data_IF_644010517607
#
_entry.id   IF_644010517607
#
_cell.length_a   1.000
_cell.length_b   1.000
_cell.length_c   1.000
_cell.angle_alpha   90.00
_cell.angle_beta   90.00
_cell.angle_gamma   90.00
#
_symmetry.space_group_name_H-M   'P 1'
#
loop_
_entity.id
_entity.type
_entity.pdbx_description
1 polymer ?
#
# COMPACT_ATOMS: atom_id res chain seq x y z
N UNK A 1 3.42 27.38 17.75
CA UNK A 1 2.74 26.90 16.11
C UNK A 1 2.93 25.86 15.85
N UNK A 2 1.44 25.22 15.99
CA UNK A 2 1.22 24.47 15.79
C UNK A 2 0.99 23.61 14.13
N UNK A 3 1.89 23.16 14.08
CA UNK A 3 1.67 22.23 12.51
C UNK A 3 0.64 21.87 11.84
N UNK A 4 -0.44 22.63 11.15
CA UNK A 4 -1.21 22.16 10.20
C UNK A 4 -1.25 20.86 9.59
N UNK A 5 -1.57 19.66 10.19
CA UNK A 5 -1.68 18.74 8.95
C UNK A 5 -2.29 19.21 8.11
N UNK A 6 -1.92 18.72 6.59
CA UNK A 6 -2.58 18.84 5.54
C UNK A 6 -3.67 18.07 5.60
N UNK A 7 -5.00 18.64 5.70
CA UNK A 7 -6.31 18.17 5.96
C UNK A 7 -6.95 17.89 4.09
N UNK A 8 -7.80 16.97 3.87
CA UNK A 8 -8.40 16.69 2.59
C UNK A 8 -9.31 18.05 2.58
N UNK A 9 -9.95 18.72 3.42
CA UNK A 9 -10.57 19.96 3.45
C UNK A 9 -9.87 21.05 3.31
N UNK A 10 -8.29 20.97 3.28
CA UNK A 10 -7.71 22.15 2.87
C UNK A 10 -7.52 22.12 1.28
N UNK A 11 -6.90 21.05 0.70
CA UNK A 11 -6.72 20.43 -0.13
C UNK A 11 -8.10 20.80 -1.32
N UNK A 12 -9.16 20.22 -1.22
CA UNK A 12 -10.50 20.44 -1.40
C UNK A 12 -10.36 22.55 -1.77
N UNK A 13 -10.34 22.98 -0.73
CA UNK A 13 -10.65 24.39 -0.52
C UNK A 13 -9.66 25.13 -1.70
N UNK A 14 -8.37 24.67 -2.01
CA UNK A 14 -7.15 25.11 -2.28
C UNK A 14 -7.55 25.08 -3.89
N UNK A 15 -8.19 23.64 -4.46
CA UNK A 15 -8.38 23.16 -5.63
C UNK A 15 -9.91 23.76 -6.29
N UNK A 16 -10.75 23.93 -5.61
CA UNK A 16 -12.37 23.91 -5.93
C UNK A 16 -12.40 25.60 -5.26
N UNK A 17 -11.80 26.13 -4.15
CA UNK A 17 -11.98 27.38 -3.57
C UNK A 17 -13.75 27.31 -2.54
N UNK A 18 -14.04 25.93 -2.58
CA UNK A 18 -15.62 26.49 -1.55
C UNK A 18 -14.89 25.08 -0.57
N UNK A 19 -15.68 25.49 0.73
CA UNK A 19 -15.84 24.77 2.04
C UNK A 19 -16.73 23.34 1.54
N UNK A 20 -16.17 22.14 1.54
CA UNK A 20 -16.50 20.91 1.50
C UNK A 20 -18.38 20.94 2.19
N UNK A 21 -19.21 20.77 1.63
CA UNK A 21 -20.83 20.84 2.36
C UNK A 21 -21.01 19.51 3.16
N UNK A 22 -20.19 18.42 3.46
CA UNK A 22 -19.85 16.92 3.88
C UNK A 22 -18.57 16.96 4.91
N UNK A 23 -19.28 16.96 6.05
CA UNK A 23 -17.95 16.27 7.29
C UNK A 23 -16.65 15.22 6.98
N UNK A 24 -17.45 14.25 6.15
CA UNK A 24 -16.25 13.01 5.87
C UNK A 24 -16.62 12.81 4.57
N UNK A 25 -15.52 12.23 3.57
CA UNK A 25 -15.92 11.30 2.61
C UNK A 25 -16.29 10.06 2.51
N UNK A 26 -17.62 10.19 1.73
CA UNK A 26 -17.95 8.62 1.91
C UNK A 26 -16.71 7.57 1.55
N UNK A 27 -16.71 6.62 2.66
CA UNK A 27 -15.69 5.58 2.76
C UNK A 27 -15.50 5.02 1.65
N UNK A 28 -16.35 4.79 0.32
CA UNK A 28 -16.17 4.13 -1.16
C UNK A 28 -15.43 5.30 -1.92
N UNK A 29 -15.52 6.47 -1.71
CA UNK A 29 -14.15 7.22 -2.61
C UNK A 29 -13.34 7.60 -1.78
N UNK A 30 -13.11 7.66 -0.49
CA UNK A 30 -11.85 7.51 0.39
C UNK A 30 -11.19 6.41 -0.50
N UNK A 31 -11.46 4.91 -0.52
CA UNK A 31 -10.85 3.70 -0.74
C UNK A 31 -10.69 3.96 -2.49
N UNK A 32 -11.41 4.25 -3.26
CA UNK A 32 -11.27 4.66 -4.72
C UNK A 32 -9.71 5.61 -4.99
N UNK A 33 -10.04 6.37 -4.18
CA UNK A 33 -8.96 7.31 -4.33
C UNK A 33 -7.55 6.91 -3.36
N UNK A 34 -7.24 6.14 -2.34
CA UNK A 34 -6.57 5.33 -2.00
C UNK A 34 -5.96 4.51 -3.16
N UNK A 35 -6.85 3.68 -3.99
CA UNK A 35 -6.39 2.70 -4.85
C UNK A 35 -5.77 3.59 -6.29
N UNK A 36 -6.44 4.41 -6.57
CA UNK A 36 -5.81 5.89 -7.51
C UNK A 36 -4.44 5.91 -7.22
N UNK A 37 -4.54 6.61 -5.88
CA UNK A 37 -3.09 6.73 -5.77
C UNK A 37 -2.02 5.91 -5.61
N UNK A 38 -2.20 4.74 -5.19
CA UNK A 38 -0.95 3.24 -4.87
C UNK A 38 -1.11 2.96 -6.36
N UNK A 39 -2.19 2.69 -7.39
CA UNK A 39 -1.58 2.52 -8.91
C UNK A 39 -1.17 3.53 -9.63
N UNK A 40 -1.26 4.65 -9.33
CA UNK A 40 -0.82 5.74 -10.05
C UNK A 40 0.70 5.85 -9.05
N UNK A 41 0.96 5.65 -7.96
CA UNK A 41 2.18 5.67 -7.46
C UNK A 41 3.26 4.41 -8.17
N UNK A 42 2.23 3.26 -8.27
CA UNK A 42 3.30 2.01 -8.49
C UNK A 42 3.10 1.90 -9.78
N UNK A 43 2.76 2.40 -11.06
CA UNK A 43 2.77 2.82 -12.30
C UNK A 43 4.09 3.60 -12.23
N UNK A 44 4.54 4.48 -11.79
CA UNK A 44 5.32 5.89 -11.42
C UNK A 44 6.86 5.21 -11.15
N UNK A 45 6.72 4.54 -10.04
CA UNK A 45 8.02 3.73 -9.47
C UNK A 45 8.68 2.57 -10.57
N UNK A 46 7.69 2.02 -10.75
CA UNK A 46 7.88 1.31 -11.78
C UNK A 46 8.42 1.80 -13.54
N UNK A 47 8.30 2.50 -13.83
CA UNK A 47 8.47 3.48 -15.11
C UNK A 47 9.83 3.98 -14.59
N UNK A 48 9.95 4.41 -13.35
CA UNK A 48 11.43 5.45 -12.85
C UNK A 48 12.39 4.20 -12.63
N UNK A 49 11.78 2.88 -12.04
CA UNK A 49 12.69 1.70 -12.24
C UNK A 49 13.27 1.37 -13.29
N UNK A 50 12.48 1.42 -14.08
CA UNK A 50 12.97 0.51 -15.60
C UNK A 50 14.22 2.04 -16.33
N UNK A 51 13.88 2.88 -16.18
CA UNK A 51 14.56 3.98 -16.59
C UNK A 51 15.59 3.81 -16.20
N UNK A 52 15.87 3.91 -14.59
CA UNK A 52 17.42 4.14 -13.62
C UNK A 52 17.83 2.97 -13.36
N UNK A 53 17.69 1.42 -12.99
CA UNK A 53 18.29 0.62 -12.71
C UNK A 53 18.70 -0.33 -13.80
N UNK A 54 19.89 -0.67 -13.95
CA UNK A 54 20.37 -1.98 -14.44
C UNK A 54 19.50 -3.13 -13.87
N UNK A 55 19.64 -4.18 -15.14
CA UNK A 55 18.58 -5.24 -14.70
C UNK A 55 18.97 -6.39 -13.62
N UNK A 56 19.97 -6.48 -12.62
CA UNK A 56 20.22 -7.49 -11.76
C UNK A 56 19.21 -6.72 -10.63
N UNK A 57 19.15 -5.62 -10.19
CA UNK A 57 18.65 -5.18 -9.20
C UNK A 57 17.08 -5.17 -9.79
N UNK A 58 16.86 -4.43 -10.95
CA UNK A 58 15.56 -4.22 -11.39
C UNK A 58 14.69 -5.35 -10.95
N UNK A 59 14.83 -6.56 -10.90
CA UNK A 59 14.48 -7.45 -10.61
C UNK A 59 13.71 -7.55 -9.55
N UNK A 60 14.93 -7.68 -8.26
CA UNK A 60 14.25 -7.46 -7.06
C UNK A 60 13.81 -5.97 -6.62
N UNK A 61 13.63 -4.65 -7.44
CA UNK A 61 12.90 -3.73 -6.80
C UNK A 61 11.68 -3.34 -7.92
N UNK A 62 11.39 -4.37 -8.91
CA UNK A 62 9.87 -4.79 -9.11
C UNK A 62 9.23 -5.86 -8.34
N UNK A 63 9.96 -6.75 -7.68
CA UNK A 63 9.24 -7.89 -6.97
C UNK A 63 8.48 -6.69 -5.60
N UNK A 64 9.70 -6.05 -5.06
CA UNK A 64 9.55 -4.74 -3.76
C UNK A 64 8.33 -3.98 -3.80
N UNK A 65 8.55 -3.32 -5.36
CA UNK A 65 7.18 -3.17 -5.47
C UNK A 65 5.25 -3.44 -5.77
N UNK A 66 5.85 -4.51 -6.48
CA UNK A 66 4.49 -5.49 -6.29
C UNK A 66 4.20 -6.26 -4.71
N UNK A 67 5.28 -6.18 -4.08
CA UNK A 67 4.83 -6.71 -2.86
C UNK A 67 4.30 -5.61 -2.50
N UNK A 68 4.52 -4.67 -2.14
CA UNK A 68 4.25 -3.11 -1.35
C UNK A 68 2.85 -2.93 -1.90
N UNK A 69 2.80 -2.68 -2.64
CA UNK A 69 1.05 -2.27 -3.66
C UNK A 69 -0.11 -3.55 -3.05
N UNK A 70 0.65 -5.01 -3.00
CA UNK A 70 -0.04 -5.98 -2.76
C UNK A 70 -0.76 -5.36 -1.38
N UNK A 71 0.35 -5.45 -1.13
CA UNK A 71 -0.05 -5.01 0.65
C UNK A 71 -0.84 -4.10 1.42
N UNK A 72 -0.26 -2.84 0.53
CA UNK A 72 -1.57 -1.54 0.41
C UNK A 72 -2.50 -1.58 0.03
N UNK A 73 -2.94 -2.62 -1.12
CA UNK A 73 -4.56 -3.06 -0.96
C UNK A 73 -5.17 -3.65 0.21
N UNK A 74 -4.57 -4.45 0.58
CA UNK A 74 -5.07 -5.45 1.69
C UNK A 74 -5.13 -4.33 2.92
N UNK A 75 -4.83 -3.69 2.95
CA UNK A 75 -4.85 -2.31 3.75
C UNK A 75 -6.20 -1.88 4.00
N UNK A 76 -6.31 -1.63 2.49
CA UNK A 76 -8.17 -0.43 2.50
C UNK A 76 -8.86 -1.66 2.40
N UNK A 77 -8.52 -2.59 1.83
CA UNK A 77 -9.77 -3.43 1.60
C UNK A 77 -10.25 -4.71 2.62
N UNK A 78 -9.57 -4.59 4.27
CA UNK A 78 -9.89 -4.86 5.43
C UNK A 78 -10.85 -3.61 5.74
N UNK A 79 -11.30 -2.08 5.51
CA UNK A 79 -12.38 -0.97 4.94
C UNK A 79 -13.44 -1.27 4.93
N UNK A 80 -13.02 -2.12 3.38
CA UNK A 80 -13.94 -2.09 2.37
C UNK A 80 -15.35 -3.32 3.55
N UNK A 81 -14.40 -4.25 3.61
CA UNK A 81 -14.87 -5.56 4.28
C UNK A 81 -15.75 -5.33 5.60
N UNK A 82 -14.94 -3.91 6.05
CA UNK A 82 -15.98 -3.60 7.45
C UNK A 82 -17.12 -3.12 7.00
N UNK A 83 -17.22 -1.79 6.29
CA UNK A 83 -18.47 -1.36 5.77
C UNK A 83 -19.45 -1.60 4.66
N UNK A 84 -18.75 -2.57 3.53
CA UNK A 84 -20.06 -3.09 2.77
C UNK A 84 -19.73 -4.65 2.66
N UNK A 85 -19.09 -5.17 3.65
CA UNK A 85 -19.31 -6.83 3.89
C UNK A 85 -18.43 -7.46 2.60
N UNK A 86 -18.48 -9.28 2.69
CA UNK A 86 -18.10 -10.07 2.37
C UNK A 86 -18.10 -9.60 0.49
N UNK A 87 -19.30 -9.06 0.08
CA UNK A 87 -19.49 -9.24 -1.51
C UNK A 87 -18.76 -7.93 -1.84
N UNK A 88 -18.59 -6.87 -1.81
CA UNK A 88 -18.00 -6.04 -1.95
C UNK A 88 -16.64 -5.98 -2.20
N UNK A 89 -15.97 -6.68 -1.14
CA UNK A 89 -14.84 -7.07 -0.71
C UNK A 89 -14.60 -8.13 -1.87
N UNK A 90 -15.07 -9.10 -2.18
CA UNK A 90 -14.86 -10.04 -3.42
C UNK A 90 -14.70 -9.33 -4.62
N UNK A 91 -15.62 -8.06 -5.13
CA UNK A 91 -15.40 -7.57 -6.29
C UNK A 91 -14.30 -6.63 -6.26
N UNK A 92 -13.54 -6.16 -5.11
CA UNK A 92 -12.54 -5.20 -5.00
C UNK A 92 -11.34 -6.01 -5.30
N UNK A 93 -11.53 -7.56 -4.13
CA UNK A 93 -10.05 -7.98 -5.08
C UNK A 93 -10.12 -8.68 -6.42
N UNK A 94 -11.35 -8.95 -6.46
CA UNK A 94 -11.08 -9.56 -8.36
C UNK A 94 -10.99 -8.11 -9.34
N UNK A 95 -11.10 -7.07 -8.76
CA UNK A 95 -10.58 -5.90 -9.82
C UNK A 95 -9.36 -5.50 -9.91
N UNK A 96 -8.70 -5.90 -8.15
CA UNK A 96 -7.28 -5.55 -7.80
C UNK A 96 -6.65 -6.74 -8.34
N UNK A 97 -6.92 -8.59 -8.47
CA UNK A 97 -5.95 -9.03 -8.93
C UNK A 97 -5.94 -9.23 -10.20
N UNK A 98 -7.08 -8.83 -11.04
CA UNK A 98 -6.86 -8.22 -12.42
C UNK A 98 -5.76 -6.61 -13.06
N UNK A 99 -5.62 -5.97 -12.40
CA UNK A 99 -5.20 -4.94 -12.67
C UNK A 99 -3.57 -5.16 -11.81
N UNK A 100 -3.26 -6.04 -10.90
CA UNK A 100 -2.32 -6.72 -10.41
C UNK A 100 -1.46 -7.59 -11.84
N UNK A 101 -2.56 -8.65 -12.09
CA UNK A 101 -2.21 -9.20 -13.58
C UNK A 101 -1.66 -8.66 -14.06
N UNK A 102 -2.19 -7.46 -15.14
CA UNK A 102 -1.96 -6.72 -15.87
C UNK A 102 -0.43 -5.74 -15.42
N UNK A 103 -0.35 -5.52 -15.01
CA UNK A 103 0.36 -4.41 -14.22
C UNK A 103 2.13 -4.91 -13.60
N UNK A 104 1.96 -6.08 -12.77
CA UNK A 104 3.25 -6.86 -12.32
C UNK A 104 3.82 -7.48 -13.49
N UNK A 105 3.35 -7.91 -14.41
CA UNK A 105 4.91 -8.23 -15.33
C UNK A 105 5.08 -9.76 -14.88
N UNK A 106 6.49 -9.55 -15.02
CA UNK A 106 7.35 -10.66 -14.41
C UNK A 106 7.61 -10.37 -13.15
N UNK A 107 7.29 -9.56 -12.14
CA UNK A 107 7.55 -9.34 -10.61
C UNK A 107 6.48 -10.50 -9.71
N UNK A 108 6.93 -11.00 -8.53
CA UNK A 108 6.18 -11.74 -8.23
C UNK A 108 6.16 -10.94 -6.48
N UNK A 109 5.06 -10.65 -6.16
CA UNK A 109 4.66 -10.43 -5.02
C UNK A 109 4.71 -11.44 -3.84
N UNK A 110 4.99 -12.63 -4.05
CA UNK A 110 4.71 -13.78 -2.97
C UNK A 110 5.96 -14.08 -2.50
N UNK A 111 6.23 -14.46 -1.45
CA UNK A 111 7.81 -15.00 -0.75
C UNK A 111 7.50 -16.63 -1.34
N UNK A 112 5.87 -17.22 -0.66
CA UNK A 112 6.02 -18.07 -0.78
C UNK A 112 6.63 -18.98 -2.46
N UNK A 113 6.27 -18.36 -3.08
CA UNK A 113 6.50 -18.27 -4.64
C UNK A 113 8.10 -18.86 -5.31
N UNK A 114 8.86 -18.11 -4.63
CA UNK A 114 10.29 -17.79 -4.51
C UNK A 114 10.43 -18.91 -3.67
N UNK A 115 9.75 -19.47 -2.53
CA UNK A 115 10.31 -20.48 -1.95
C UNK A 115 9.82 -22.11 -2.91
N UNK A 116 8.67 -22.11 -3.59
CA UNK A 116 8.46 -23.23 -4.34
C UNK A 116 9.48 -23.59 -5.39
N UNK A 117 9.68 -21.99 -5.92
CA UNK A 117 10.73 -21.78 -7.10
C UNK A 117 11.83 -22.43 -6.84
N UNK A 118 12.72 -22.50 -5.37
CA UNK A 118 14.13 -22.67 -4.62
C UNK A 118 13.66 -24.16 -4.72
N UNK A 119 12.47 -24.90 -4.39
CA UNK A 119 12.10 -26.27 -4.00
C UNK A 119 12.45 -27.18 -5.81
N UNK A 120 12.02 -26.54 -6.42
CA UNK A 120 11.75 -26.57 -8.05
C UNK A 120 13.43 -26.91 -8.45
N UNK A 121 14.33 -26.14 -8.08
CA UNK A 121 15.34 -26.34 -8.77
C UNK A 121 15.24 -25.08 -9.59
N UNK A 122 14.88 -24.48 -10.04
CA UNK A 122 14.43 -23.26 -11.05
C UNK A 122 15.32 -21.84 -10.67
N UNK A 123 15.29 -21.32 -9.15
CA UNK A 123 16.19 -20.28 -8.79
C UNK A 123 17.59 -20.41 -7.97
N UNK A 124 18.46 -20.15 -7.75
CA UNK A 124 19.11 -20.24 -7.01
C UNK A 124 19.18 -19.52 -5.45
N UNK A 125 19.70 -20.41 -4.03
CA UNK A 125 18.75 -20.48 -2.64
C UNK A 125 19.45 -18.80 -2.25
N UNK A 126 20.55 -18.17 -2.91
CA UNK A 126 20.70 -16.67 -2.88
C UNK A 126 19.55 -15.70 -3.59
N UNK A 127 19.32 -16.31 -4.92
CA UNK A 127 18.11 -15.16 -5.48
C UNK A 127 16.65 -15.40 -4.50
N UNK A 128 16.53 -16.69 -4.08
CA UNK A 128 15.59 -16.98 -3.18
C UNK A 128 15.80 -16.49 -1.59
N UNK A 129 16.17 -16.39 -1.10
CA UNK A 129 16.64 -15.13 0.49
C UNK A 129 16.45 -14.12 -0.30
N UNK A 130 16.77 -13.22 -1.17
CA UNK A 130 17.31 -11.87 -1.49
C UNK A 130 16.04 -11.97 -1.87
N UNK A 131 14.69 -12.55 -2.37
CA UNK A 131 13.50 -12.00 -2.79
C UNK A 131 12.75 -12.31 -1.51
N UNK A 132 12.74 -12.90 -0.77
CA UNK A 132 11.92 -13.24 0.33
C UNK A 132 12.19 -12.09 1.02
N UNK A 133 14.01 -11.27 1.20
CA UNK A 133 14.04 -10.83 2.05
C UNK A 133 13.18 -9.30 1.85
N UNK A 134 13.33 -8.65 0.27
CA UNK A 134 12.80 -7.85 -0.09
C UNK A 134 11.98 -7.92 -0.25
N UNK A 135 10.62 -8.80 -0.43
CA UNK A 135 9.42 -8.43 -0.41
C UNK A 135 8.96 -8.64 1.35
N UNK A 136 9.55 -9.04 1.87
CA UNK A 136 9.39 -8.65 3.93
C UNK A 136 9.48 -7.58 3.91
N UNK A 137 10.74 -6.51 3.34
CA UNK A 137 10.78 -5.39 3.89
C UNK A 137 10.09 -4.37 2.73
N UNK A 138 9.05 -4.74 1.41
CA UNK A 138 7.98 -4.07 1.12
C UNK A 138 7.05 -4.25 2.45
N UNK A 139 6.64 -5.20 2.71
CA UNK A 139 5.66 -5.41 3.40
C UNK A 139 5.79 -4.29 4.79
N UNK A 140 6.66 -4.30 5.62
CA UNK A 140 7.18 -2.56 5.98
C UNK A 140 6.62 -1.70 5.78
N UNK A 141 7.39 -1.61 4.22
CA UNK A 141 8.02 -0.23 3.63
C UNK A 141 5.99 0.07 2.99
N UNK A 142 4.98 -0.45 2.93
CA UNK A 142 3.50 -0.53 2.57
C UNK A 142 2.83 0.03 3.96
N UNK A 143 3.27 -0.84 5.10
CA UNK A 143 2.56 -0.01 5.94
C UNK A 143 3.01 1.45 6.40
N UNK A 144 4.11 1.63 6.18
CA UNK A 144 4.64 3.35 6.14
C UNK A 144 4.08 4.08 5.51
N UNK A 145 4.14 3.40 3.76
CA UNK A 145 2.62 4.34 3.11
C UNK A 145 1.48 4.10 3.21
N UNK A 146 0.84 2.81 3.74
CA UNK A 146 -0.85 2.95 4.19
C UNK A 146 -0.83 4.23 5.20
N UNK A 147 0.50 4.46 6.17
CA UNK A 147 0.28 5.48 7.10
C UNK A 147 0.37 6.67 6.51
N UNK A 148 0.96 7.10 5.65
CA UNK A 148 1.40 8.41 4.92
C UNK A 148 0.16 8.43 4.45
N UNK A 149 -0.39 7.90 3.61
CA UNK A 149 -1.85 7.51 2.69
C UNK A 149 -3.12 8.22 3.55
N UNK A 150 -3.15 7.04 4.57
CA UNK A 150 -4.09 7.58 6.01
C UNK A 150 -4.41 9.07 6.65
N UNK A 151 -2.70 9.25 6.99
CA UNK A 151 -2.43 10.75 7.58
C UNK A 151 -2.91 12.11 6.90
N UNK A 152 -3.49 11.61 5.73
CA UNK A 152 -4.45 12.65 4.84
C UNK A 152 -5.93 12.86 5.56
N UNK A 153 -6.16 12.33 6.35
CA UNK A 153 -7.44 12.19 6.93
C UNK A 153 -8.82 11.76 6.45
N UNK A 154 -8.98 11.26 5.42
CA UNK A 154 -10.02 10.84 4.39
C UNK A 154 -10.95 10.32 4.82
N UNK A 155 -10.91 9.74 6.28
CA UNK A 155 -12.09 9.19 6.68
C UNK A 155 -11.50 9.15 8.41
N UNK A 156 -12.47 9.35 9.19
CA UNK A 156 -12.46 9.64 10.82
C UNK A 156 -12.21 7.87 11.03
N UNK A 157 -12.48 7.19 10.56
CA UNK A 157 -11.45 5.57 10.94
C UNK A 157 -9.90 5.67 10.76
N UNK A 158 -9.66 6.28 9.74
CA UNK A 158 -7.85 6.76 9.67
C UNK A 158 -7.24 7.41 10.56
N UNK A 159 -8.60 8.34 10.94
CA UNK A 159 -7.89 9.05 12.29
C UNK A 159 -7.88 8.04 13.53
N UNK A 160 -8.90 6.99 13.60
CA UNK A 160 -8.85 6.43 15.11
C UNK A 160 -8.08 4.97 14.75
N UNK A 161 -6.91 4.59 13.50
CA UNK A 161 -6.55 3.72 13.41
C UNK A 161 -5.01 4.60 13.54
N UNK A 162 -4.45 5.53 13.22
CA UNK A 162 -3.37 6.34 13.67
C UNK A 162 -3.14 6.88 14.72
N UNK A 163 -4.91 7.36 15.34
CA UNK A 163 -4.41 7.38 16.70
C UNK A 163 -3.69 5.99 17.82
N UNK A 164 -5.12 4.95 17.63
CA UNK A 164 -4.63 3.78 18.22
C UNK A 164 -3.36 3.27 18.13
N UNK A 165 -2.99 3.32 17.08
CA UNK A 165 -1.13 3.11 16.95
C UNK A 165 -0.28 4.46 17.26
N UNK A 166 -0.37 5.31 17.21
CA UNK A 166 0.67 6.27 17.82
C UNK A 166 0.51 5.63 19.63
N UNK A 167 -0.74 5.46 19.82
CA UNK A 167 -0.77 5.35 21.38
C UNK A 167 -0.42 3.86 21.86
N UNK A 168 -0.37 2.92 21.08
CA UNK A 168 1.15 1.62 21.16
C UNK A 168 2.25 2.42 20.50
N UNK A 169 2.73 3.15 19.98
CA UNK A 169 4.11 3.79 19.68
C UNK A 169 4.55 4.07 21.19
N UNK A 170 3.37 5.16 21.62
CA UNK A 170 3.63 5.84 22.86
C UNK A 170 4.14 4.78 23.80
N UNK A 171 3.28 3.88 23.90
CA UNK A 171 3.39 2.57 25.01
C UNK A 171 4.45 1.28 24.61
N UNK A 172 5.09 1.69 23.45
CA UNK A 172 5.84 0.76 23.39
C UNK A 172 7.82 0.79 23.40
N UNK A 173 7.89 2.40 23.78
CA UNK A 173 9.30 2.45 24.38
C UNK A 173 9.50 1.50 25.49
N UNK A 174 8.84 0.53 26.10
CA UNK A 174 9.03 -0.45 27.06
C UNK A 174 9.58 -1.72 26.54
N UNK A 175 9.23 -1.88 24.96
CA UNK A 175 9.98 -3.48 24.66
C UNK A 175 10.53 -3.39 23.26
N UNK A 176 11.61 -2.81 23.13
CA UNK A 176 13.03 -2.90 21.91
C UNK A 176 14.06 -3.50 22.68
N UNK A 177 14.11 -5.24 23.45
CA UNK A 177 15.18 -6.01 22.70
C UNK A 177 14.36 -7.86 22.55
#
# INVERSE_FOLDING_TARGET
MQGQSIDWRGIWLLTTGQEPGVDFVPPYVASLLFFAINMVSGIVLRTLSSAFLPQPIRGLVVDFLCTMEACAYFFENNFVLKYYGSLWFIIAIMGQCLVCSRTFGEGSENPVKALLQLLDNQISLLKAVAQITVQSLAGVASYRFARMVWSLDLIADHHEMVWSLDLISDHHEVWVL
#
